data_IF_249937955983
#
_entry.id   IF_249937955983
#
_cell.length_a   1.000
_cell.length_b   1.000
_cell.length_c   1.000
_cell.angle_alpha   90.00
_cell.angle_beta   90.00
_cell.angle_gamma   90.00
#
_symmetry.space_group_name_H-M   'P 1'
#
loop_
_entity.id
_entity.type
_entity.pdbx_description
1 polymer ?
#
# COMPACT_ATOMS: atom_id res chain seq x y z
N UNK A 1 -25.87 1.66 -18.71
CA UNK A 1 -24.95 1.39 -17.89
C UNK A 1 -24.03 0.14 -18.12
N UNK A 2 -22.62 0.70 -18.08
CA UNK A 2 -21.70 -0.33 -17.96
C UNK A 2 -21.81 -0.71 -16.48
N UNK A 3 -21.53 -2.42 -16.96
CA UNK A 3 -21.93 -3.14 -15.67
C UNK A 3 -20.98 -3.19 -14.62
N UNK A 4 -21.10 -1.92 -14.07
CA UNK A 4 -20.00 -1.72 -12.34
C UNK A 4 -19.57 -2.29 -11.47
N UNK A 5 -21.04 -4.10 -11.47
CA UNK A 5 -21.05 -4.84 -10.58
C UNK A 5 -19.85 -5.69 -10.73
N UNK A 6 -18.71 -6.03 -12.24
CA UNK A 6 -17.91 -6.66 -12.40
C UNK A 6 -16.65 -5.60 -11.53
N UNK A 7 -16.79 -5.18 -11.13
CA UNK A 7 -15.69 -3.98 -10.31
C UNK A 7 -15.93 -4.27 -8.95
N UNK A 8 -16.39 -4.46 -8.28
CA UNK A 8 -16.78 -4.43 -6.89
C UNK A 8 -17.16 -3.19 -6.05
N UNK A 9 -17.15 -1.99 -6.85
CA UNK A 9 -16.91 -0.87 -6.27
C UNK A 9 -18.00 -0.77 -4.65
N UNK A 10 -17.75 -0.04 -4.11
CA UNK A 10 -18.22 0.59 -2.68
C UNK A 10 -19.25 1.39 -3.01
N UNK A 11 -20.43 1.29 -2.31
CA UNK A 11 -21.58 2.79 -2.84
C UNK A 11 -21.12 3.81 -2.43
N UNK A 12 -20.48 4.27 -1.47
CA UNK A 12 -20.06 5.05 -1.30
C UNK A 12 -19.18 6.41 -2.16
N UNK A 13 -19.10 7.41 -2.19
CA UNK A 13 -19.02 8.48 -2.94
C UNK A 13 -17.61 9.37 -2.19
N UNK A 14 -16.35 9.74 -2.73
CA UNK A 14 -15.56 10.30 -1.73
C UNK A 14 -14.99 11.84 -2.32
N UNK A 15 -14.27 12.64 -1.62
CA UNK A 15 -13.52 14.07 -2.18
C UNK A 15 -12.34 13.50 -3.14
N UNK A 16 -11.71 12.18 -2.01
CA UNK A 16 -10.43 12.73 -2.80
C UNK A 16 -10.20 10.69 -2.44
N UNK A 17 -8.99 10.32 -2.84
CA UNK A 17 -8.49 8.98 -2.69
C UNK A 17 -8.29 8.46 -1.56
N UNK A 18 -7.55 9.37 -0.56
CA UNK A 18 -7.15 9.74 0.86
C UNK A 18 -8.20 9.38 1.74
N UNK A 19 -9.11 10.17 1.59
CA UNK A 19 -10.60 9.81 2.35
C UNK A 19 -11.09 8.09 1.80
N UNK A 20 -11.23 7.95 1.01
CA UNK A 20 -11.81 6.59 0.68
C UNK A 20 -11.00 5.63 1.16
N UNK A 21 -9.60 5.54 1.35
CA UNK A 21 -9.04 4.65 1.91
C UNK A 21 -8.90 4.57 3.41
N UNK A 22 -9.18 5.76 3.86
CA UNK A 22 -9.35 6.20 5.56
C UNK A 22 -10.93 5.73 5.79
N UNK A 23 -11.71 6.12 5.24
CA UNK A 23 -13.43 5.32 5.22
C UNK A 23 -13.04 3.67 5.06
N UNK A 24 -12.42 2.99 4.04
CA UNK A 24 -12.54 1.54 3.92
C UNK A 24 -11.57 0.98 5.53
N UNK A 25 -10.62 1.96 5.36
CA UNK A 25 -9.55 1.59 6.61
C UNK A 25 -10.25 0.99 8.01
N UNK A 26 -11.50 2.00 8.21
CA UNK A 26 -11.84 2.17 9.60
C UNK A 26 -13.14 0.87 9.20
N UNK A 27 -13.45 0.49 8.46
CA UNK A 27 -14.17 -0.86 8.31
C UNK A 27 -13.95 -2.25 7.66
N UNK A 28 -13.03 -2.26 7.59
CA UNK A 28 -12.43 -3.67 6.98
C UNK A 28 -11.38 -4.05 8.42
N UNK A 29 -11.05 -5.83 7.94
CA UNK A 29 -10.37 -6.36 9.27
C UNK A 29 -9.26 -6.07 8.46
N UNK A 30 -8.39 -5.12 8.90
CA UNK A 30 -6.58 -4.55 8.48
C UNK A 30 -6.12 -5.92 9.05
N UNK A 31 -6.02 -7.22 10.29
CA UNK A 31 -5.46 -8.09 10.19
C UNK A 31 -5.99 -9.63 9.55
N UNK A 32 -5.96 -9.54 8.55
CA UNK A 32 -6.83 -11.03 7.78
C UNK A 32 -5.74 -11.80 7.82
N UNK A 33 -6.28 -13.33 8.57
CA UNK A 33 -5.00 -14.73 7.97
C UNK A 33 -4.68 -14.42 6.42
N UNK A 34 -5.55 -13.60 5.41
CA UNK A 34 -4.60 -13.52 3.85
C UNK A 34 -4.37 -11.96 3.48
N UNK A 35 -3.77 -11.53 2.72
CA UNK A 35 -3.52 -10.23 2.38
C UNK A 35 -4.60 -9.57 1.66
N UNK A 36 -5.32 -9.21 1.86
CA UNK A 36 -6.61 -8.20 0.91
C UNK A 36 -6.03 -7.11 0.23
N UNK A 37 -6.59 -6.60 -0.53
CA UNK A 37 -6.32 -5.50 -1.45
C UNK A 37 -7.07 -5.23 -1.95
N UNK A 38 -7.07 -4.19 -2.85
CA UNK A 38 -7.81 -3.43 -4.02
C UNK A 38 -7.28 -2.25 -4.71
N UNK A 39 -8.37 -1.58 -5.26
CA UNK A 39 -8.20 -0.42 -5.97
C UNK A 39 -9.15 1.15 -6.19
N UNK A 40 -8.23 2.33 -6.33
CA UNK A 40 -9.37 3.25 -6.20
C UNK A 40 -9.52 3.65 -7.48
N UNK A 41 -10.78 4.66 -7.82
CA UNK A 41 -10.83 5.25 -8.97
C UNK A 41 -11.67 6.57 -9.00
N UNK A 42 -11.38 7.53 -9.89
CA UNK A 42 -12.26 8.89 -10.12
C UNK A 42 -13.04 8.43 -11.03
N UNK A 43 -14.33 8.75 -11.34
CA UNK A 43 -15.68 8.41 -11.63
C UNK A 43 -16.22 10.30 -12.77
N UNK A 44 -15.47 9.97 -13.91
CA UNK A 44 -15.67 11.56 -14.47
C UNK A 44 -16.74 12.23 -14.38
N UNK A 45 -18.20 11.07 -14.44
CA UNK A 45 -19.40 11.06 -14.62
C UNK A 45 -19.84 12.17 -13.04
N UNK A 46 -19.47 11.43 -12.26
CA UNK A 46 -19.69 11.96 -10.66
C UNK A 46 -18.92 12.64 -10.01
N UNK A 47 -17.43 12.65 -10.68
CA UNK A 47 -16.22 13.88 -10.06
C UNK A 47 -16.17 13.54 -8.54
N UNK A 48 -16.00 12.29 -9.03
CA UNK A 48 -15.83 11.73 -7.32
C UNK A 48 -15.07 10.40 -7.27
N UNK A 49 -14.02 10.02 -5.73
CA UNK A 49 -13.76 8.92 -5.82
C UNK A 49 -14.60 7.46 -5.36
N UNK A 50 -14.00 6.56 -6.05
CA UNK A 50 -14.49 5.46 -5.48
C UNK A 50 -13.36 4.59 -4.95
N UNK A 51 -13.74 3.26 -4.29
CA UNK A 51 -13.20 2.38 -3.83
C UNK A 51 -14.05 0.78 -4.30
N UNK A 52 -12.63 0.19 -4.52
CA UNK A 52 -12.89 -1.48 -4.48
C UNK A 52 -14.14 -1.99 -2.95
N UNK A 53 -14.35 -3.56 -2.94
CA UNK A 53 -14.42 -4.15 -1.72
C UNK A 53 -12.97 -4.90 -1.53
N UNK A 54 -12.30 -4.99 -0.18
CA UNK A 54 -11.10 -5.84 -0.14
C UNK A 54 -11.47 -7.16 -0.77
N UNK A 55 -10.16 -7.61 -0.93
CA UNK A 55 -10.52 -9.13 -1.95
C UNK A 55 -9.20 -9.69 -1.70
N UNK A 56 -8.56 -10.83 -1.43
CA UNK A 56 -8.07 -11.45 -1.38
C UNK A 56 -7.01 -11.55 -2.61
N UNK A 57 -5.50 -11.15 -2.52
CA UNK A 57 -4.69 -10.84 -3.99
C UNK A 57 -4.11 -12.34 -4.42
N UNK A 58 -3.82 -12.88 -3.57
CA UNK A 58 -3.85 -14.37 -4.33
C UNK A 58 -4.59 -14.81 -5.29
N UNK A 59 -5.99 -14.74 -5.76
CA UNK A 59 -7.00 -15.04 -6.38
C UNK A 59 -7.50 -13.85 -6.81
N UNK A 60 -6.92 -12.55 -7.39
CA UNK A 60 -7.22 -11.56 -7.77
C UNK A 60 -7.01 -11.14 -9.35
N UNK A 61 -7.87 -11.83 -10.22
CA UNK A 61 -7.83 -11.24 -11.52
C UNK A 61 -7.57 -9.56 -11.65
N UNK A 62 -5.95 -9.34 -11.53
CA UNK A 62 -5.75 -7.99 -11.66
C UNK A 62 -6.85 -6.70 -12.75
N UNK A 63 -7.19 -5.36 -12.04
CA UNK A 63 -7.96 -5.40 -13.01
C UNK A 63 -6.98 -4.59 -14.39
N UNK A 64 -7.70 -5.36 -15.69
CA UNK A 64 -6.54 -4.92 -17.10
C UNK A 64 -6.79 -3.48 -17.37
N UNK A 65 -6.16 -2.66 -17.33
CA UNK A 65 -5.82 -1.28 -18.16
C UNK A 65 -5.20 -1.72 -19.27
N UNK A 66 -5.93 -0.69 -20.84
CA UNK A 66 -5.44 -0.58 -21.51
C UNK A 66 -3.82 0.41 -21.74
N UNK A 67 -3.70 0.24 -22.63
CA UNK A 67 -1.97 0.68 -22.58
C UNK A 67 -2.19 2.59 -22.50
N UNK A 68 -3.10 3.16 -22.27
CA UNK A 68 -3.22 4.57 -21.93
C UNK A 68 -3.76 4.47 -20.72
N UNK A 69 -3.80 3.43 -19.55
CA UNK A 69 -4.09 3.28 -18.19
C UNK A 69 -5.38 3.57 -18.15
N UNK A 70 -6.46 3.58 -18.80
CA UNK A 70 -7.59 3.59 -18.77
C UNK A 70 -8.04 1.91 -18.17
N UNK A 71 -9.20 2.63 -17.39
CA UNK A 71 -9.92 0.44 -17.13
C UNK A 71 -10.74 -0.18 -18.24
N UNK A 72 -10.16 -1.14 -19.14
CA UNK A 72 -10.62 -1.31 -19.57
C UNK A 72 -12.16 -2.12 -19.63
N UNK A 73 -12.42 -2.19 -18.09
CA UNK A 73 -14.17 -2.21 -18.17
C UNK A 73 -14.89 -1.77 -17.97
N UNK A 74 -14.53 0.10 -17.96
CA UNK A 74 -15.69 1.52 -17.86
C UNK A 74 -14.23 2.45 -18.22
N UNK A 75 -14.51 3.05 -19.27
CA UNK A 75 -13.89 4.18 -19.57
C UNK A 75 -13.95 5.50 -19.18
N UNK A 76 -15.17 5.53 -18.10
CA UNK A 76 -15.47 6.34 -17.78
C UNK A 76 -15.17 6.98 -15.97
N UNK A 77 -14.12 5.41 -15.74
CA UNK A 77 -13.62 5.54 -14.47
C UNK A 77 -11.80 5.84 -14.83
N UNK A 78 -10.98 6.68 -14.27
CA UNK A 78 -9.98 6.49 -14.08
C UNK A 78 -9.07 6.07 -12.58
N UNK A 79 -7.90 5.37 -13.13
CA UNK A 79 -7.48 4.57 -11.61
C UNK A 79 -6.56 5.45 -11.29
N UNK A 80 -6.41 5.13 -9.90
CA UNK A 80 -6.23 6.65 -9.09
C UNK A 80 -4.96 5.58 -7.99
N UNK A 81 -5.14 4.59 -7.76
CA UNK A 81 -4.45 3.74 -6.96
C UNK A 81 -4.70 2.36 -6.65
N UNK A 82 -3.78 1.90 -5.69
CA UNK A 82 -4.04 0.77 -4.93
C UNK A 82 -4.20 0.91 -3.51
N UNK A 83 -4.42 -0.30 -3.01
CA UNK A 83 -4.73 -0.58 -1.19
C UNK A 83 -4.24 -1.71 -0.82
N UNK A 84 -3.35 -2.26 -0.06
CA UNK A 84 -3.61 -3.38 0.00
C UNK A 84 -3.21 -3.47 2.01
N UNK A 85 -4.02 -4.48 2.89
CA UNK A 85 -3.35 -4.59 3.87
C UNK A 85 -2.43 -5.69 4.27
N UNK A 86 -2.21 -6.13 5.60
CA UNK A 86 -0.56 -6.52 6.22
C UNK A 86 -0.66 -8.34 5.34
N UNK A 87 0.72 -8.16 5.57
CA UNK A 87 1.26 -9.34 4.94
C UNK A 87 1.75 -10.24 6.42
N UNK A 88 0.67 -10.98 6.71
CA UNK A 88 0.43 -11.83 7.68
C UNK A 88 1.63 -12.94 7.93
N UNK A 89 1.28 -13.99 6.90
CA UNK A 89 2.36 -14.31 6.45
C UNK A 89 3.28 -13.79 6.00
N UNK A 90 3.86 -12.90 5.69
CA UNK A 90 5.51 -12.56 5.23
C UNK A 90 6.34 -12.51 7.06
N UNK A 91 5.19 -11.51 7.56
CA UNK A 91 5.51 -10.93 8.84
C UNK A 91 6.21 -12.23 9.73
N UNK A 92 5.22 -13.31 9.51
CA UNK A 92 5.43 -14.33 10.32
C UNK A 92 6.97 -15.18 10.07
N UNK A 93 7.49 -15.14 9.22
CA UNK A 93 8.55 -15.36 8.43
C UNK A 93 10.16 -14.77 8.90
N UNK A 94 9.27 -13.67 9.23
CA UNK A 94 10.66 -12.92 10.26
C UNK A 94 10.94 -13.19 11.60
N UNK A 95 12.09 -13.16 12.34
CA UNK A 95 12.39 -13.48 13.10
C UNK A 95 12.05 -12.24 14.20
N UNK A 96 11.48 -12.51 15.23
CA UNK A 96 11.31 -11.68 16.19
C UNK A 96 12.72 -10.52 16.51
N UNK A 97 13.42 -10.29 16.82
CA UNK A 97 14.96 -9.88 16.91
C UNK A 97 14.48 -8.16 17.17
N UNK A 98 14.17 -7.78 17.97
CA UNK A 98 14.25 -6.53 18.55
C UNK A 98 12.69 -5.53 17.79
N UNK A 99 11.96 -6.30 17.85
CA UNK A 99 10.77 -6.17 17.42
C UNK A 99 10.64 -5.76 16.08
N UNK A 100 11.22 -6.25 14.88
CA UNK A 100 11.30 -5.91 13.93
C UNK A 100 9.86 -6.82 12.69
N UNK A 101 9.48 -7.83 13.60
CA UNK A 101 8.24 -8.51 13.17
C UNK A 101 7.36 -7.62 13.30
N UNK A 102 7.17 -6.60 14.52
CA UNK A 102 5.87 -6.02 14.83
C UNK A 102 6.09 -4.81 13.60
N UNK A 103 6.93 -4.18 13.12
CA UNK A 103 7.65 -3.40 12.10
C UNK A 103 6.77 -3.70 10.95
N UNK A 104 7.82 -5.03 10.32
CA UNK A 104 7.45 -5.43 9.27
C UNK A 104 5.48 -5.52 8.95
N UNK A 105 5.05 -5.67 9.94
CA UNK A 105 4.07 -6.47 10.07
C UNK A 105 2.77 -5.12 9.39
N UNK A 106 3.44 -3.85 9.91
CA UNK A 106 2.91 -2.70 9.76
C UNK A 106 3.48 -2.13 8.68
N UNK A 107 4.42 -2.38 7.85
CA UNK A 107 4.65 -1.67 6.98
C UNK A 107 4.75 -2.46 5.06
N UNK A 108 4.55 -1.77 4.02
CA UNK A 108 4.99 -2.59 3.10
C UNK A 108 5.64 -3.66 3.16
N UNK A 109 5.10 -4.94 2.40
CA UNK A 109 5.79 -5.73 1.75
C UNK A 109 6.77 -5.50 0.64
N UNK A 110 8.12 -5.78 0.94
CA UNK A 110 8.93 -5.29 -0.49
C UNK A 110 8.52 -6.12 -1.46
N UNK A 111 7.68 -6.97 -1.63
CA UNK A 111 7.29 -8.01 -2.88
C UNK A 111 6.17 -6.89 -3.92
N UNK A 112 5.14 -6.62 -2.53
CA UNK A 112 3.82 -5.97 -3.03
C UNK A 112 3.99 -4.46 -3.01
N UNK A 113 4.78 -3.74 -2.40
CA UNK A 113 5.59 -2.26 -2.75
C UNK A 113 6.03 -2.38 -3.93
N UNK A 114 7.06 -3.44 -4.62
CA UNK A 114 7.53 -3.57 -5.93
C UNK A 114 6.43 -3.54 -7.07
N UNK A 115 5.49 -4.71 -7.00
CA UNK A 115 4.42 -4.85 -7.55
C UNK A 115 3.58 -3.35 -7.72
N UNK A 116 3.36 -3.23 -6.71
CA UNK A 116 2.28 -1.95 -6.92
C UNK A 116 3.10 -0.24 -7.67
N UNK A 117 4.36 -0.16 -7.08
CA UNK A 117 5.26 0.53 -8.13
C UNK A 117 5.46 0.27 -9.55
N UNK A 118 5.48 -1.33 -10.05
CA UNK A 118 5.19 -1.30 -11.60
C UNK A 118 4.05 -1.05 -12.47
N UNK A 119 2.61 -1.21 -11.23
CA UNK A 119 1.60 -1.09 -11.73
C UNK A 119 1.42 0.90 -11.71
N UNK A 120 1.72 1.26 -10.73
CA UNK A 120 1.80 3.07 -10.52
C UNK A 120 2.42 3.45 -11.95
N UNK A 121 3.46 2.62 -12.17
CA UNK A 121 4.68 3.21 -13.44
C UNK A 121 4.09 3.29 -14.69
N UNK A 122 3.31 1.72 -15.15
CA UNK A 122 2.52 1.91 -15.78
C UNK A 122 1.11 2.65 -16.24
N UNK A 123 0.53 2.99 -14.90
CA UNK A 123 -0.21 3.17 -15.45
C UNK A 123 -0.62 5.06 -15.19
N UNK A 124 0.75 5.43 -14.53
CA UNK A 124 0.75 6.76 -13.81
C UNK A 124 -0.29 7.23 -13.24
N UNK A 125 -0.06 6.25 -11.81
CA UNK A 125 -1.58 5.89 -11.09
C UNK A 125 -0.58 7.08 -10.12
N UNK A 126 -1.83 7.68 -9.18
CA UNK A 126 -0.73 8.35 -7.98
C UNK A 126 -0.32 7.83 -6.87
N UNK A 127 -1.03 6.68 -6.45
CA UNK A 127 -0.34 6.43 -4.97
C UNK A 127 -0.59 4.93 -4.66
N UNK A 128 0.09 4.36 -3.83
CA UNK A 128 -0.07 3.27 -2.88
C UNK A 128 -0.34 3.42 -1.75
N UNK A 129 -1.56 2.26 -0.80
CA UNK A 129 -1.95 2.69 0.11
C UNK A 129 -1.84 1.12 1.13
N UNK A 130 -1.47 1.67 2.31
CA UNK A 130 -1.09 0.56 3.51
C UNK A 130 -1.96 0.81 4.18
N UNK A 131 -2.65 -0.61 4.72
CA UNK A 131 -3.43 -0.41 6.12
C UNK A 131 -2.98 -1.28 6.93
N UNK A 132 -2.37 -1.11 7.85
CA UNK A 132 -1.35 -1.78 9.21
C UNK A 132 -2.85 -2.23 9.76
N UNK A 133 -2.28 -3.20 10.55
CA UNK A 133 -3.05 -3.93 11.78
C UNK A 133 -3.64 -3.20 12.69
N UNK A 134 -2.69 -2.24 12.88
CA UNK A 134 -2.67 -1.17 14.25
C UNK A 134 -3.42 0.32 13.86
N UNK A 135 -3.81 0.11 12.98
CA UNK A 135 -4.84 1.00 12.03
C UNK A 135 -4.24 1.84 11.41
N UNK A 136 -2.63 1.74 11.75
CA UNK A 136 -2.30 3.40 10.83
C UNK A 136 -2.41 3.27 9.34
N UNK A 137 -2.46 4.24 8.58
CA UNK A 137 -2.61 4.16 7.18
C UNK A 137 -1.58 4.65 6.36
N UNK A 138 -0.61 3.98 6.08
CA UNK A 138 0.46 4.92 4.98
C UNK A 138 0.17 4.91 3.75
N UNK A 139 0.46 6.01 2.97
CA UNK A 139 0.53 6.19 1.44
C UNK A 139 2.20 6.18 0.83
N UNK A 140 2.19 5.55 -0.08
CA UNK A 140 3.23 5.80 -0.93
C UNK A 140 3.86 6.01 -2.27
N UNK A 141 4.32 7.28 -2.55
CA UNK A 141 4.33 7.41 -4.50
C UNK A 141 5.45 7.67 -4.83
N UNK A 142 6.18 6.79 -5.74
CA UNK A 142 7.35 7.31 -6.14
C UNK A 142 7.87 8.57 -7.06
N UNK A 143 9.02 8.74 -6.89
CA UNK A 143 9.15 9.78 -7.52
C UNK A 143 9.38 9.39 -9.19
N UNK A 144 9.52 8.25 -9.85
CA UNK A 144 9.48 8.21 -10.95
C UNK A 144 10.15 6.82 -11.23
N UNK A 145 9.97 6.29 -12.03
CA UNK A 145 11.07 5.26 -13.15
C UNK A 145 12.61 4.69 -12.52
N UNK A 146 13.36 5.76 -12.70
CA UNK A 146 14.75 5.63 -12.14
C UNK A 146 15.07 5.47 -10.39
N UNK A 147 14.03 5.63 -9.78
CA UNK A 147 14.45 5.55 -8.31
C UNK A 147 13.53 4.96 -7.95
N UNK A 148 12.27 4.39 -8.66
CA UNK A 148 11.83 2.90 -8.30
C UNK A 148 11.74 1.38 -8.68
N UNK A 149 12.74 1.61 -9.97
CA UNK A 149 13.42 0.01 -10.70
C UNK A 149 14.32 -0.19 -9.88
N UNK A 150 15.25 0.65 -9.24
CA UNK A 150 15.90 -0.13 -8.26
C UNK A 150 14.85 -1.10 -6.79
N UNK A 151 14.08 -0.02 -6.64
CA UNK A 151 13.28 -1.08 -5.56
C UNK A 151 12.40 -2.47 -5.56
N UNK A 152 12.03 -2.19 -7.30
CA UNK A 152 11.20 -3.19 -7.89
C UNK A 152 12.50 -4.42 -8.02
N UNK A 153 13.56 -4.25 -8.45
CA UNK A 153 14.34 -5.11 -8.98
C UNK A 153 14.93 -5.79 -7.72
N UNK A 154 15.12 -4.99 -6.70
CA UNK A 154 15.65 -6.00 -5.26
C UNK A 154 14.74 -6.03 -4.56
N UNK A 155 12.96 -6.22 -4.52
CA UNK A 155 12.32 -6.40 -3.59
C UNK A 155 12.66 -8.16 -2.99
N UNK A 156 12.59 -9.22 -3.88
CA UNK A 156 12.68 -10.40 -3.14
C UNK A 156 14.46 -10.23 -2.13
N UNK A 157 15.32 -9.55 -2.59
CA UNK A 157 16.45 -9.75 -2.50
C UNK A 157 16.24 -8.73 -0.97
N UNK A 158 15.82 -7.87 -0.88
CA UNK A 158 15.31 -6.90 0.80
C UNK A 158 14.04 -8.33 1.64
N UNK A 159 13.20 -8.56 0.81
CA UNK A 159 12.50 -9.73 1.73
C UNK A 159 13.48 -10.49 2.34
N UNK A 160 14.21 -11.30 1.28
CA UNK A 160 14.71 -12.76 1.77
C UNK A 160 15.93 -11.86 3.03
N UNK A 161 16.48 -10.58 3.00
CA UNK A 161 17.40 -9.65 3.50
C UNK A 161 16.53 -10.05 5.08
N UNK A 162 15.75 -9.10 5.21
CA UNK A 162 14.71 -9.05 6.18
C UNK A 162 14.02 -10.39 7.09
N UNK A 163 14.25 -11.49 6.08
CA UNK A 163 13.99 -13.13 6.98
C UNK A 163 14.96 -13.53 7.55
N UNK A 164 16.46 -13.31 6.72
CA UNK A 164 17.24 -13.73 7.26
C UNK A 164 18.69 -12.85 8.38
N UNK A 165 17.62 -11.57 8.60
CA UNK A 165 18.18 -10.51 9.56
C UNK A 165 19.46 -10.09 9.06
N UNK A 166 20.21 -9.94 7.59
CA UNK A 166 20.78 -9.83 7.05
C UNK A 166 20.89 -7.91 6.59
N UNK A 167 19.41 -7.60 6.49
CA UNK A 167 19.05 -5.97 6.82
C UNK A 167 17.83 -6.06 7.74
N UNK A 168 17.80 -4.80 8.07
CA UNK A 168 16.53 -4.53 9.46
C UNK A 168 15.95 -3.46 8.31
N UNK A 169 14.57 -3.96 8.93
CA UNK A 169 13.27 -2.64 8.63
C UNK A 169 13.33 -1.16 8.47
N UNK A 170 14.41 -1.33 9.42
CA UNK A 170 14.70 0.55 9.76
C UNK A 170 15.77 1.27 8.10
N UNK A 171 16.76 0.03 7.70
CA UNK A 171 17.40 0.52 6.42
C UNK A 171 16.18 0.52 5.24
N UNK A 172 15.19 -0.81 5.01
CA UNK A 172 14.04 -0.68 4.16
C UNK A 172 13.33 0.51 4.44
N UNK A 173 12.75 1.03 5.08
CA UNK A 173 12.23 2.07 5.42
C UNK A 173 12.55 3.36 5.15
N UNK A 174 13.57 3.91 5.33
CA UNK A 174 14.51 4.66 4.94
C UNK A 174 14.70 4.57 2.90
N UNK A 175 14.92 3.44 2.34
CA UNK A 175 15.31 2.84 1.03
C UNK A 175 13.75 3.41 0.27
N UNK A 176 12.63 2.97 1.28
CA UNK A 176 11.79 3.34 0.86
C UNK A 176 10.88 5.16 0.51
N UNK A 177 11.30 5.15 1.71
CA UNK A 177 11.40 7.27 1.78
C UNK A 177 12.29 7.94 0.83
N UNK A 178 12.98 7.23 0.63
CA UNK A 178 14.27 8.05 -0.94
C UNK A 178 13.72 7.71 -1.81
N UNK A 179 12.60 6.59 -1.90
CA UNK A 179 12.50 6.09 -3.31
C UNK A 179 11.17 7.35 -3.55
N UNK A 180 10.51 7.81 -3.41
CA UNK A 180 9.30 8.24 -3.30
C UNK A 180 8.64 8.83 -2.11
N UNK A 181 7.53 9.57 -2.10
CA UNK A 181 6.82 10.37 -1.15
C UNK A 181 5.93 9.30 0.17
N UNK A 182 6.79 9.07 0.97
CA UNK A 182 6.16 8.04 1.90
C UNK A 182 5.77 9.38 3.24
N UNK A 183 4.11 9.25 3.32
CA UNK A 183 3.39 9.75 4.06
C UNK A 183 2.60 8.97 5.11
N UNK A 184 2.48 8.99 6.40
CA UNK A 184 1.56 8.85 7.15
C UNK A 184 -0.08 9.08 7.35
N UNK A 185 -1.33 8.68 6.80
CA UNK A 185 -2.18 9.36 6.79
C UNK A 185 -2.93 9.34 8.01
N UNK A 186 -3.00 8.17 8.74
CA UNK A 186 -3.48 7.72 10.07
C UNK A 186 -2.30 7.07 11.07
N UNK A 187 -2.19 7.70 11.89
CA UNK A 187 -1.52 7.05 12.82
C UNK A 187 -1.42 5.60 13.56
N UNK A 188 -0.42 5.28 13.80
CA UNK A 188 -0.64 3.64 14.67
C UNK A 188 -0.98 3.56 16.11
N UNK A 189 -2.01 2.99 16.29
CA UNK A 189 -2.25 2.69 18.24
C UNK A 189 -1.16 2.09 18.71
N UNK A 190 -0.31 1.59 17.78
CA UNK A 190 0.83 1.04 18.55
C UNK A 190 2.16 2.06 18.93
N UNK A 191 2.27 2.29 20.15
CA UNK A 191 3.06 3.56 20.51
C UNK A 191 4.11 3.28 19.85
N UNK A 192 4.57 4.88 19.21
CA UNK A 192 5.88 5.31 18.65
C UNK A 192 6.22 4.43 17.14
N UNK A 193 5.16 3.69 16.95
CA UNK A 193 5.25 3.36 15.20
C UNK A 193 4.69 4.27 14.63
N UNK A 194 4.76 4.74 13.10
CA UNK A 194 3.91 5.44 12.43
C UNK A 194 3.22 6.76 13.05
N UNK A 195 3.71 7.42 14.26
CA UNK A 195 3.14 8.47 15.52
C UNK A 195 2.96 9.95 14.60
N UNK A 196 4.14 10.52 13.74
CA UNK A 196 4.06 11.53 13.39
C UNK A 196 2.96 11.62 11.80
N UNK A 197 1.88 12.38 11.69
CA UNK A 197 1.40 12.49 10.28
C UNK A 197 1.89 12.91 10.23
N UNK A 198 1.65 13.29 8.42
CA UNK A 198 2.42 13.46 7.25
C UNK A 198 3.75 12.75 6.73
N UNK A 199 5.06 13.60 6.11
CA UNK A 199 5.73 12.78 5.28
C UNK A 199 6.65 11.92 6.38
N UNK A 200 7.24 10.79 6.14
CA UNK A 200 7.96 9.86 6.73
C UNK A 200 10.08 10.41 6.49
N UNK A 201 10.42 10.91 7.40
CA UNK A 201 11.56 11.56 6.34
C UNK A 201 12.61 10.43 6.19
N UNK A 202 13.75 10.65 5.61
CA UNK A 202 14.57 10.21 4.95
C UNK A 202 15.29 9.11 5.91
N UNK A 203 15.45 10.10 7.13
CA UNK A 203 16.68 9.38 8.08
C UNK A 203 15.68 8.89 9.27
N UNK A 204 14.47 8.59 8.95
CA UNK A 204 13.70 7.60 10.06
C UNK A 204 14.03 6.96 11.06
N UNK A 205 13.55 7.20 12.07
CA UNK A 205 14.26 6.51 13.05
C UNK A 205 13.17 5.81 14.24
N UNK A 206 12.85 4.61 14.07
CA UNK A 206 11.49 3.86 15.34
C UNK A 206 12.35 4.43 16.29
N UNK A 207 10.97 4.94 17.50
CA UNK A 207 11.57 4.77 19.05
C UNK A 207 11.07 3.34 19.14
N UNK A 208 11.75 2.08 18.82
CA UNK A 208 11.87 1.06 19.26
C UNK A 208 12.23 1.16 20.50
N UNK A 209 10.91 1.10 21.23
CA UNK A 209 10.65 1.08 22.91
C UNK A 209 11.27 -0.54 22.61
N UNK A 210 12.81 -0.62 23.63
CA UNK A 210 12.68 -1.90 24.20
C UNK A 210 11.82 -2.45 24.88
N UNK A 211 10.73 -3.36 25.19
CA UNK A 211 10.54 -3.95 26.21
C UNK A 211 11.65 -4.86 26.89
#
# INVERSE_FOLDING_TARGET
>A
MPNTENLNLLPDYFGSADQAVLALAASVDTNPDSMLGGFIVFSRGFEHYRISRPASIEGYPWVEFNEQGVLVLDPDLDFCGTYCTTDTAGAREIADAHGEQAVFRNFFSPVFLARMIQQDLKLRACAGYWLAPDNAVLKFRSFGAATAGNLIAQAPLILSGLIAQTRSMRSYIRQVARAGDLIVLQTSHFPGLWTPLGAVPVDWFAPLQSN
#
